data_IF_632604420638
#
_entry.id   IF_632604420638
#
_cell.length_a   1.000
_cell.length_b   1.000
_cell.length_c   1.000
_cell.angle_alpha   90.00
_cell.angle_beta   90.00
_cell.angle_gamma   90.00
#
_symmetry.space_group_name_H-M   'P 1'
#
loop_
_entity.id
_entity.type
_entity.pdbx_description
1 polymer ?
#
# COMPACT_ATOMS: atom_id res chain seq x y z
N UNK A 1 -9.17 16.90 30.56
CA UNK A 1 -10.37 16.69 29.16
C UNK A 1 -9.46 15.85 28.71
N UNK A 2 -9.74 14.88 27.62
CA UNK A 2 -9.29 13.46 27.74
C UNK A 2 -8.15 13.55 26.98
N UNK A 3 -7.42 12.19 26.33
CA UNK A 3 -5.78 12.82 25.62
C UNK A 3 -6.14 10.77 25.12
N UNK A 4 -6.19 10.28 25.44
CA UNK A 4 -6.15 8.90 25.48
C UNK A 4 -7.43 7.80 25.81
N UNK A 5 -7.85 7.52 24.80
CA UNK A 5 -9.32 6.75 24.65
C UNK A 5 -8.76 5.34 23.99
N UNK A 6 -9.21 4.05 24.49
CA UNK A 6 -9.08 2.61 24.44
C UNK A 6 -10.67 1.95 24.28
N UNK A 7 -10.57 1.71 22.74
CA UNK A 7 -11.84 0.53 22.98
C UNK A 7 -11.81 -0.46 22.47
N UNK A 8 -10.93 -0.98 23.19
CA UNK A 8 -9.75 -2.26 22.38
C UNK A 8 -11.09 -3.47 22.92
N UNK A 9 -11.29 -4.26 22.01
CA UNK A 9 -12.07 -5.78 22.38
C UNK A 9 -13.44 -5.24 22.15
N UNK A 10 -14.10 -4.26 21.90
CA UNK A 10 -15.28 -4.42 22.15
C UNK A 10 -16.05 -4.66 20.77
N UNK A 11 -17.48 -4.79 20.43
CA UNK A 11 -17.99 -5.47 19.78
C UNK A 11 -18.42 -4.50 18.82
N UNK A 12 -17.81 -3.41 18.68
CA UNK A 12 -18.74 -1.99 17.71
C UNK A 12 -18.44 -2.21 16.45
N UNK A 13 -19.68 -2.05 15.60
CA UNK A 13 -19.19 -1.92 14.34
C UNK A 13 -18.90 -0.87 13.47
N UNK A 14 -18.71 0.28 14.34
CA UNK A 14 -18.36 1.52 13.91
C UNK A 14 -18.06 2.48 14.93
N UNK A 15 -17.23 3.45 14.44
CA UNK A 15 -16.77 4.36 15.58
C UNK A 15 -17.72 5.35 16.19
N UNK A 16 -18.15 5.43 17.40
CA UNK A 16 -18.85 6.02 17.88
C UNK A 16 -19.38 7.92 17.86
N UNK A 17 -20.48 8.20 17.69
CA UNK A 17 -20.33 9.81 17.55
C UNK A 17 -19.60 10.55 19.05
N UNK A 18 -19.57 9.74 19.90
CA UNK A 18 -19.30 10.49 20.91
C UNK A 18 -17.74 11.17 21.23
N UNK A 19 -17.20 9.96 20.38
CA UNK A 19 -15.43 9.96 19.97
C UNK A 19 -15.18 11.22 19.56
N UNK A 20 -16.13 11.61 18.32
CA UNK A 20 -15.67 12.71 17.50
C UNK A 20 -15.53 13.64 18.24
N UNK A 21 -16.14 13.95 18.98
CA UNK A 21 -16.63 15.38 20.19
C UNK A 21 -15.37 15.52 20.47
N UNK A 22 -14.33 14.64 20.98
CA UNK A 22 -13.09 14.45 21.68
C UNK A 22 -11.96 15.32 20.61
N UNK A 23 -11.95 16.68 20.70
CA UNK A 23 -10.92 17.30 19.64
C UNK A 23 -9.62 17.28 20.24
N UNK A 24 -9.84 16.92 21.66
CA UNK A 24 -7.92 17.10 22.31
C UNK A 24 -7.63 15.69 22.27
N UNK A 25 -7.66 14.67 21.69
CA UNK A 25 -7.80 13.64 21.72
C UNK A 25 -6.52 13.16 21.02
N UNK A 26 -5.51 12.16 21.37
CA UNK A 26 -3.86 12.18 20.60
C UNK A 26 -3.71 11.26 20.79
N UNK A 27 -4.78 9.49 21.63
CA UNK A 27 -4.28 8.60 21.13
C UNK A 27 -5.30 7.81 20.99
N UNK A 28 -6.01 7.05 20.00
CA UNK A 28 -7.28 6.12 20.20
C UNK A 28 -7.31 4.35 19.47
N UNK A 29 -7.57 3.83 20.29
CA UNK A 29 -7.29 2.54 20.09
C UNK A 29 -8.77 1.88 20.05
N UNK A 30 -8.87 0.85 19.13
CA UNK A 30 -9.60 0.34 18.42
C UNK A 30 -9.30 -1.88 18.77
N UNK A 31 -8.10 -1.84 19.58
CA UNK A 31 -7.37 -3.13 19.32
C UNK A 31 -8.30 -4.29 19.29
N UNK A 32 -8.54 -5.32 18.78
CA UNK A 32 -9.11 -6.65 18.79
C UNK A 32 -10.98 -6.13 18.30
N UNK A 33 -11.59 -5.23 17.84
CA UNK A 33 -12.82 -4.71 17.43
C UNK A 33 -13.03 -5.70 16.31
N UNK A 34 -13.48 -6.81 16.37
CA UNK A 34 -13.05 -7.87 15.20
C UNK A 34 -14.76 -6.93 14.17
N UNK A 35 -15.22 -6.82 14.82
CA UNK A 35 -16.88 -6.64 14.15
C UNK A 35 -16.60 -4.73 13.16
N UNK A 36 -15.60 -4.07 13.68
CA UNK A 36 -15.24 -2.76 13.34
C UNK A 36 -15.10 -2.71 12.13
N UNK A 37 -16.07 -2.06 11.29
CA UNK A 37 -15.95 -2.12 9.66
C UNK A 37 -14.99 -0.91 8.83
N UNK A 38 -15.72 0.37 9.78
CA UNK A 38 -14.81 2.01 9.31
C UNK A 38 -14.54 2.56 10.88
N UNK A 39 -13.45 3.14 10.06
CA UNK A 39 -13.32 4.52 11.31
C UNK A 39 -13.23 5.30 10.73
N UNK A 40 -13.99 6.64 11.06
CA UNK A 40 -14.17 7.97 10.63
C UNK A 40 -13.54 9.33 11.75
N UNK A 41 -12.40 9.27 11.74
CA UNK A 41 -11.74 10.73 12.66
C UNK A 41 -12.26 11.86 12.37
N UNK A 42 -12.59 12.75 12.96
CA UNK A 42 -12.93 13.89 12.67
C UNK A 42 -11.69 14.82 13.30
N UNK A 43 -11.61 15.88 13.25
CA UNK A 43 -10.84 17.08 13.61
C UNK A 43 -9.94 16.70 14.96
N UNK A 44 -9.51 16.03 15.07
CA UNK A 44 -8.77 15.10 15.87
C UNK A 44 -6.97 14.86 16.05
N UNK A 45 -6.38 15.35 16.42
CA UNK A 45 -4.78 15.91 16.85
C UNK A 45 -4.55 14.33 17.17
N UNK A 46 -4.90 12.99 16.14
CA UNK A 46 -4.52 12.19 17.00
C UNK A 46 -3.02 11.78 16.23
N UNK A 47 -2.12 11.81 17.22
CA UNK A 47 -0.53 11.37 17.04
C UNK A 47 -0.74 9.81 17.06
N UNK A 48 -1.61 9.08 17.05
CA UNK A 48 -2.08 7.18 17.08
C UNK A 48 -2.82 6.51 16.69
N UNK A 49 -3.46 5.79 16.32
CA UNK A 49 -4.28 4.97 16.04
C UNK A 49 -3.94 3.63 16.36
N UNK A 50 -4.26 2.94 16.85
CA UNK A 50 -4.81 1.04 16.95
C UNK A 50 -5.26 0.64 16.40
N UNK A 51 -5.70 -0.34 15.74
CA UNK A 51 -6.73 -1.37 14.79
C UNK A 51 -6.08 -2.48 14.67
N UNK A 52 -5.50 -2.83 15.81
CA UNK A 52 -4.80 -4.12 15.57
C UNK A 52 -5.92 -5.47 15.80
N UNK A 53 -6.04 -6.10 14.72
CA UNK A 53 -6.69 -7.50 15.18
C UNK A 53 -8.48 -7.01 15.15
N UNK A 54 -8.41 -6.24 14.05
CA UNK A 54 -9.70 -5.73 13.43
C UNK A 54 -10.04 -6.61 11.99
N UNK A 55 -10.75 -7.95 12.27
CA UNK A 55 -10.93 -8.41 10.89
C UNK A 55 -11.55 -7.65 9.71
N UNK A 56 -12.62 -6.84 10.26
CA UNK A 56 -13.84 -6.42 9.45
C UNK A 56 -13.04 -5.05 9.01
N UNK A 57 -12.38 -4.68 9.40
CA UNK A 57 -11.93 -2.89 8.99
C UNK A 57 -11.20 -3.32 7.90
N UNK A 58 -12.08 -2.34 7.06
CA UNK A 58 -12.32 -2.25 5.48
C UNK A 58 -11.25 -0.26 5.14
N UNK A 59 -11.95 0.62 5.83
CA UNK A 59 -11.36 1.66 5.26
C UNK A 59 -10.99 2.60 7.02
N UNK A 60 -10.03 3.81 6.84
CA UNK A 60 -10.06 4.82 7.51
C UNK A 60 -10.01 5.80 6.90
N UNK A 61 -10.76 7.20 7.71
CA UNK A 61 -10.89 8.31 6.84
C UNK A 61 -10.70 9.50 7.87
N UNK A 62 -10.38 10.97 7.28
CA UNK A 62 -10.11 11.94 8.21
C UNK A 62 -10.86 13.35 7.87
N UNK A 63 -11.96 13.87 9.02
CA UNK A 63 -12.35 15.03 8.20
C UNK A 63 -11.82 16.32 8.91
N UNK A 64 -11.76 17.38 8.85
CA UNK A 64 -11.08 18.41 7.72
C UNK A 64 -9.11 17.95 8.04
N UNK A 65 -8.30 18.28 6.94
CA UNK A 65 -6.97 17.46 7.09
C UNK A 65 -6.65 19.02 7.70
N UNK A 66 -6.01 18.72 8.77
CA UNK A 66 -4.81 19.62 9.45
C UNK A 66 -3.57 18.89 10.32
N UNK A 67 -2.73 19.04 9.30
CA UNK A 67 -1.39 18.91 10.41
C UNK A 67 -1.00 17.24 10.83
N UNK A 68 -0.70 16.11 9.68
CA UNK A 68 0.23 14.84 10.18
C UNK A 68 -0.84 14.00 10.53
N UNK A 69 -0.56 12.98 9.44
CA UNK A 69 -1.19 11.91 9.21
C UNK A 69 -0.96 11.27 10.25
N UNK A 70 -1.82 10.55 11.44
CA UNK A 70 -1.86 9.64 12.49
C UNK A 70 -0.76 8.61 11.91
N UNK A 71 0.31 8.19 12.44
CA UNK A 71 1.05 6.81 12.27
C UNK A 71 0.47 6.03 12.68
N UNK A 72 -0.56 4.99 12.30
CA UNK A 72 -0.79 3.50 13.11
C UNK A 72 -0.29 2.92 13.11
N UNK A 73 -0.03 2.96 14.43
CA UNK A 73 0.55 1.77 15.22
C UNK A 73 0.46 0.23 14.83
N UNK A 74 1.60 -0.10 14.34
CA UNK A 74 1.37 -1.11 13.86
C UNK A 74 2.59 -2.30 14.19
N UNK A 75 2.17 -3.01 15.56
CA UNK A 75 2.27 -4.40 16.28
C UNK A 75 2.76 -5.80 15.44
N UNK A 76 3.67 -6.51 16.01
CA UNK A 76 4.45 -7.47 14.98
C UNK A 76 3.21 -9.01 14.29
N UNK A 77 1.91 -8.21 14.73
CA UNK A 77 1.04 -9.58 14.21
C UNK A 77 -0.35 -8.85 14.41
N UNK A 78 -0.86 -8.66 13.62
CA UNK A 78 -2.20 -7.91 13.02
C UNK A 78 -3.41 -9.05 12.51
N UNK A 79 -4.40 -9.16 12.48
CA UNK A 79 -5.37 -10.29 12.16
C UNK A 79 -6.40 -9.03 11.25
N UNK A 80 -6.31 -7.97 10.61
CA UNK A 80 -6.75 -6.47 9.60
C UNK A 80 -6.43 -6.63 8.32
N UNK A 81 -7.06 -7.84 7.49
CA UNK A 81 -7.26 -8.29 6.24
C UNK A 81 -8.23 -7.43 5.27
N UNK A 82 -8.99 -6.95 6.03
CA UNK A 82 -10.11 -6.51 5.46
C UNK A 82 -9.54 -4.44 4.58
N UNK A 83 -8.37 -4.76 5.43
CA UNK A 83 -7.96 -3.05 5.40
C UNK A 83 -7.70 -3.18 3.57
N UNK A 84 -8.31 -2.18 3.07
CA UNK A 84 -8.10 -1.98 1.32
C UNK A 84 -7.98 -0.14 1.97
N UNK A 85 -7.77 0.93 2.68
CA UNK A 85 -7.98 2.74 2.46
C UNK A 85 -7.33 2.80 3.79
N UNK A 86 -6.64 3.20 3.99
CA UNK A 86 -5.88 4.44 5.09
C UNK A 86 -5.92 6.12 4.38
N UNK A 87 -7.09 6.55 4.63
CA UNK A 87 -7.34 7.95 3.20
C UNK A 87 -5.67 8.96 4.09
N UNK A 88 -5.09 9.60 2.61
CA UNK A 88 -3.86 10.11 2.63
C UNK A 88 -2.81 8.96 2.96
N UNK A 89 -2.56 7.70 3.44
CA UNK A 89 -1.68 6.76 3.70
C UNK A 89 -1.72 5.79 2.03
N UNK A 90 -2.86 5.11 1.94
CA UNK A 90 -2.95 4.10 0.78
C UNK A 90 -3.94 3.58 0.60
N UNK A 91 -4.00 3.29 -0.70
CA UNK A 91 -5.44 3.17 -1.28
C UNK A 91 -5.05 1.43 -2.02
N UNK A 92 -5.84 0.61 -1.64
CA UNK A 92 -5.68 -0.88 -2.76
C UNK A 92 -7.44 -0.81 -3.43
N UNK A 93 -6.98 -1.01 -4.59
CA UNK A 93 -8.24 -1.40 -5.51
C UNK A 93 -7.82 -2.36 -6.40
N UNK A 94 -9.16 -3.14 -6.92
CA UNK A 94 -8.99 -3.82 -8.35
C UNK A 94 -8.73 -3.14 -9.33
N UNK A 95 -7.57 -3.34 -9.98
CA UNK A 95 -7.71 -2.77 -11.32
C UNK A 95 -8.64 -2.53 -12.58
N UNK A 96 -9.61 -3.56 -12.59
CA UNK A 96 -10.96 -2.83 -12.83
C UNK A 96 -11.62 -2.15 -12.61
N UNK A 97 -11.59 -1.61 -11.39
CA UNK A 97 -12.29 -0.47 -10.91
C UNK A 97 -11.73 1.14 -10.91
N UNK A 98 -10.79 0.40 -11.55
CA UNK A 98 -9.81 2.38 -11.53
C UNK A 98 -10.62 3.05 -13.35
N UNK A 99 -10.24 4.32 -13.64
CA UNK A 99 -10.88 4.88 -14.30
C UNK A 99 -9.74 4.79 -15.69
N UNK A 100 -10.31 4.45 -16.66
CA UNK A 100 -9.16 4.10 -17.60
C UNK A 100 -8.63 5.45 -18.38
N UNK A 101 -8.88 6.29 -17.55
CA UNK A 101 -8.06 7.61 -18.16
C UNK A 101 -6.95 7.96 -17.01
N UNK A 102 -6.89 7.03 -16.09
CA UNK A 102 -6.26 7.47 -15.07
C UNK A 102 -4.64 6.44 -15.28
N UNK A 103 -5.32 4.91 -15.34
CA UNK A 103 -4.52 4.22 -15.92
C UNK A 103 -3.73 5.15 -17.11
N UNK A 104 -4.47 5.04 -18.08
CA UNK A 104 -3.72 5.90 -19.53
C UNK A 104 -2.57 6.96 -19.60
N UNK A 105 -3.18 7.97 -18.33
CA UNK A 105 -2.32 8.68 -17.95
C UNK A 105 -0.89 8.29 -17.24
N UNK A 106 -0.57 6.92 -16.70
CA UNK A 106 0.14 6.21 -15.92
C UNK A 106 0.70 5.71 -16.70
N UNK A 107 0.40 5.53 -18.26
CA UNK A 107 0.98 4.90 -19.21
C UNK A 107 0.95 3.47 -19.18
N UNK A 108 -0.13 2.68 -18.73
CA UNK A 108 -1.01 1.64 -18.45
C UNK A 108 -1.90 1.13 -19.42
N UNK A 109 -1.38 1.42 -20.74
CA UNK A 109 -2.47 0.83 -21.53
C UNK A 109 -2.04 -0.72 -22.04
N UNK A 110 -3.19 -1.41 -21.70
CA UNK A 110 -2.47 -3.00 -22.50
C UNK A 110 -2.74 -3.81 -21.11
N UNK A 111 -3.91 -3.13 -19.59
CA UNK A 111 -3.47 -4.38 -18.72
C UNK A 111 -4.44 -5.29 -18.76
N UNK A 112 -5.39 -5.74 -19.83
CA UNK A 112 -6.22 -6.88 -20.06
C UNK A 112 -6.02 -8.37 -20.30
N UNK A 113 -4.46 -8.11 -20.34
CA UNK A 113 -3.37 -9.50 -20.39
C UNK A 113 -2.80 -9.56 -18.85
N UNK A 114 -3.42 -8.95 -17.91
CA UNK A 114 -2.72 -9.27 -16.06
C UNK A 114 -3.86 -9.94 -15.96
N UNK A 115 -3.38 -11.33 -15.70
CA UNK A 115 -4.31 -12.75 -15.10
C UNK A 115 -4.59 -11.92 -13.78
N UNK A 116 -5.74 -12.75 -13.45
CA UNK A 116 -5.80 -12.83 -11.71
C UNK A 116 -4.48 -13.38 -11.57
N UNK A 117 -3.97 -13.26 -10.11
CA UNK A 117 -2.98 -13.79 -9.27
C UNK A 117 -2.91 -13.40 -8.42
N UNK A 118 -2.65 -14.68 -8.04
CA UNK A 118 -2.51 -14.83 -6.31
C UNK A 118 -1.87 -14.48 -5.46
N UNK A 119 -1.90 -12.85 -4.57
CA UNK A 119 -1.44 -12.50 -3.69
C UNK A 119 -1.41 -12.51 -2.24
N UNK A 120 -0.09 -12.80 -1.02
CA UNK A 120 -0.13 -12.13 0.09
C UNK A 120 0.38 -10.94 0.17
N UNK A 121 -0.39 -10.07 1.41
CA UNK A 121 -0.39 -8.57 1.72
C UNK A 121 0.96 -8.88 2.60
N UNK A 122 2.17 -8.50 2.06
CA UNK A 122 3.52 -8.07 3.68
C UNK A 122 3.22 -6.53 3.84
N UNK A 123 3.09 -6.33 5.03
CA UNK A 123 3.29 -5.11 5.54
C UNK A 123 4.95 -4.67 5.78
N UNK A 124 5.03 -3.42 6.65
CA UNK A 124 6.50 -3.28 6.90
C UNK A 124 7.09 -4.11 8.15
N UNK A 125 5.93 -4.40 9.06
CA UNK A 125 6.07 -5.09 10.40
C UNK A 125 5.75 -6.29 10.84
N UNK A 126 5.16 -7.19 9.47
CA UNK A 126 5.33 -8.68 9.61
C UNK A 126 4.28 -9.10 8.03
N UNK A 127 4.65 -10.71 7.80
CA UNK A 127 4.35 -11.25 6.94
C UNK A 127 2.80 -11.39 7.17
N UNK A 128 1.53 -10.95 6.46
CA UNK A 128 0.24 -11.63 6.61
C UNK A 128 -0.03 -12.44 5.56
N UNK A 129 -0.01 -13.52 5.52
CA UNK A 129 -0.43 -14.58 5.02
C UNK A 129 -2.53 -14.05 4.54
N UNK A 130 -2.45 -13.62 3.88
CA UNK A 130 -3.90 -13.57 3.67
C UNK A 130 -4.27 -15.24 3.21
N UNK A 131 -5.01 -16.04 3.80
CA UNK A 131 -4.95 -17.46 3.45
C UNK A 131 -5.81 -17.54 2.52
N UNK A 132 -5.59 -17.94 1.55
CA UNK A 132 -6.21 -18.04 0.27
C UNK A 132 -7.03 -17.33 -0.12
N UNK A 133 -7.21 -16.40 -0.85
CA UNK A 133 -8.00 -15.32 -1.51
C UNK A 133 -7.33 -15.63 -3.07
N UNK A 134 -7.89 -15.98 -3.91
CA UNK A 134 -8.16 -15.14 -5.55
C UNK A 134 -8.50 -14.39 -5.76
N UNK A 135 -7.56 -13.04 -5.40
CA UNK A 135 -7.89 -11.50 -5.88
C UNK A 135 -7.31 -10.78 -7.05
N UNK A 136 -8.35 -10.18 -7.85
CA UNK A 136 -8.31 -9.79 -9.55
C UNK A 136 -6.74 -8.99 -8.71
N UNK A 137 -6.44 -8.63 -10.18
CA UNK A 137 -5.07 -8.09 -10.19
C UNK A 137 -5.04 -6.46 -9.34
N UNK A 138 -4.56 -6.02 -8.09
CA UNK A 138 -4.59 -5.21 -7.79
C UNK A 138 -3.64 -3.49 -7.67
N UNK A 139 -4.43 -2.38 -7.62
CA UNK A 139 -3.13 -1.24 -7.76
C UNK A 139 -3.22 -1.11 -6.36
N UNK A 140 -1.57 -0.58 -5.93
CA UNK A 140 -1.75 -0.06 -4.31
C UNK A 140 -1.21 1.69 -4.92
N UNK A 141 -2.02 2.12 -4.47
CA UNK A 141 -1.75 3.57 -4.65
C UNK A 141 -0.97 4.08 -2.94
N UNK A 142 0.23 5.19 -3.02
CA UNK A 142 0.48 5.08 -1.54
C UNK A 142 1.64 6.54 -2.11
N UNK A 143 1.16 7.39 -1.36
CA UNK A 143 2.44 8.67 -1.90
C UNK A 143 2.36 9.11 -2.59
N UNK A 144 0.90 9.00 -4.05
CA UNK A 144 1.25 9.80 -4.70
C UNK A 144 2.24 9.06 -6.13
N UNK A 145 2.22 7.93 -5.43
CA UNK A 145 2.91 6.41 -6.88
C UNK A 145 1.93 5.44 -6.60
N UNK A 146 1.61 5.05 -8.09
CA UNK A 146 0.89 3.81 -8.29
C UNK A 146 1.89 2.44 -8.52
N UNK A 147 1.50 1.27 -7.95
CA UNK A 147 2.34 0.08 -8.01
C UNK A 147 1.55 -0.76 -7.82
N UNK A 148 1.73 -2.08 -8.48
CA UNK A 148 1.13 -3.45 -8.87
C UNK A 148 1.82 -4.62 -8.73
N UNK A 149 1.68 -5.64 -8.27
CA UNK A 149 2.64 -6.87 -8.61
C UNK A 149 1.93 -7.47 -9.84
N UNK A 150 2.74 -8.70 -10.64
CA UNK A 150 2.34 -8.78 -11.71
C UNK A 150 3.14 -10.34 -11.38
N UNK A 151 2.61 -11.65 -12.16
CA UNK A 151 3.69 -12.86 -12.31
C UNK A 151 3.98 -12.33 -13.91
N UNK A 152 5.52 -12.70 -14.11
CA UNK A 152 6.15 -12.61 -15.37
C UNK A 152 7.86 -13.12 -15.44
N UNK A 153 7.77 -13.42 -16.42
CA UNK A 153 9.27 -13.63 -16.63
C UNK A 153 10.54 -12.73 -16.97
N UNK A 154 10.17 -11.66 -17.99
CA UNK A 154 10.83 -10.56 -18.03
C UNK A 154 9.85 -9.47 -18.06
N UNK A 155 10.66 -7.99 -18.45
CA UNK A 155 9.73 -6.56 -18.31
C UNK A 155 9.24 -6.54 -19.76
N UNK A 156 7.82 -6.08 -19.22
CA UNK A 156 7.19 -6.11 -20.91
C UNK A 156 7.81 -5.37 -22.15
N UNK A 157 7.35 -6.06 -22.91
CA UNK A 157 8.41 -4.87 -24.41
C UNK A 157 7.74 -3.78 -24.72
N UNK A 158 6.64 -3.00 -24.22
CA UNK A 158 6.70 -1.88 -24.25
C UNK A 158 7.94 -0.76 -22.84
N UNK A 159 8.66 -1.07 -22.33
CA UNK A 159 9.56 -0.47 -21.59
C UNK A 159 10.54 0.09 -22.62
N UNK A 160 10.75 0.97 -23.16
CA UNK A 160 12.16 1.00 -24.16
C UNK A 160 13.39 1.51 -23.10
N UNK A 161 13.48 1.45 -22.25
CA UNK A 161 14.84 1.22 -21.21
C UNK A 161 14.98 0.23 -20.62
N UNK A 162 15.95 -1.28 -20.98
CA UNK A 162 16.08 -2.37 -20.10
C UNK A 162 17.71 -2.43 -19.37
N UNK A 163 17.81 -2.89 -18.79
CA UNK A 163 18.96 -3.38 -17.65
C UNK A 163 18.72 -3.73 -16.95
N UNK A 164 20.31 -5.19 -17.00
CA UNK A 164 20.00 -5.90 -15.21
C UNK A 164 21.39 -5.31 -14.26
N UNK A 165 20.64 -5.70 -12.93
CA UNK A 165 21.48 -5.30 -11.78
C UNK A 165 20.37 -4.28 -11.51
N UNK A 166 21.10 -4.04 -10.00
CA UNK A 166 20.41 -3.17 -8.80
C UNK A 166 20.33 -1.95 -9.05
N UNK A 167 20.89 -1.28 -9.97
CA UNK A 167 20.89 0.03 -10.21
C UNK A 167 21.04 0.50 -11.88
N UNK A 168 20.48 1.88 -12.70
CA UNK A 168 20.60 1.98 -13.54
C UNK A 168 20.36 3.77 -13.89
N UNK A 169 21.21 3.88 -15.26
CA UNK A 169 20.48 5.32 -15.01
C UNK A 169 19.96 5.58 -16.42
N UNK A 170 18.91 6.77 -16.24
CA UNK A 170 17.75 6.87 -17.39
C UNK A 170 18.71 8.31 -18.16
N UNK A 171 19.08 8.01 -19.44
CA UNK A 171 19.19 9.26 -20.39
C UNK A 171 18.34 10.15 -19.70
N UNK A 172 18.92 11.81 -19.94
CA UNK A 172 17.65 12.87 -19.90
C UNK A 172 16.54 12.64 -21.50
N UNK A 173 15.34 13.10 -21.47
CA UNK A 173 14.30 12.89 -22.59
C UNK A 173 14.71 14.24 -23.30
N UNK A 174 14.85 13.82 -24.67
CA UNK A 174 15.42 15.58 -25.68
C UNK A 174 14.93 16.55 -25.71
N UNK A 175 15.44 17.66 -25.66
CA UNK A 175 15.85 19.42 -25.08
C UNK A 175 14.17 19.48 -24.98
N UNK A 176 13.88 19.95 -24.05
CA UNK A 176 12.10 20.88 -24.00
C UNK A 176 11.13 19.98 -23.58
N UNK A 177 11.11 18.60 -23.35
CA UNK A 177 10.17 17.57 -22.40
C UNK A 177 10.52 17.76 -20.86
N UNK A 178 8.79 18.04 -20.28
CA UNK A 178 8.75 17.90 -19.19
C UNK A 178 8.50 16.77 -18.52
N UNK A 179 9.29 15.96 -17.68
CA UNK A 179 8.90 14.54 -17.12
C UNK A 179 7.49 15.08 -16.46
N UNK A 180 6.70 14.01 -16.65
CA UNK A 180 5.38 14.18 -16.38
C UNK A 180 5.20 13.05 -15.06
N UNK A 181 6.25 12.03 -15.34
CA UNK A 181 5.69 10.71 -14.48
C UNK A 181 6.72 9.73 -15.05
N UNK A 182 7.53 8.75 -14.28
CA UNK A 182 8.55 7.63 -14.54
C UNK A 182 7.61 6.28 -14.21
N UNK A 183 7.91 5.25 -15.30
CA UNK A 183 7.56 3.60 -14.30
C UNK A 183 8.57 3.54 -14.34
N UNK A 184 8.48 2.40 -13.61
CA UNK A 184 9.88 1.27 -13.40
C UNK A 184 9.15 -0.12 -12.96
N UNK A 185 9.74 -1.38 -13.82
CA UNK A 185 9.29 -2.49 -13.82
C UNK A 185 10.08 -3.40 -13.27
N UNK A 186 10.28 -3.88 -12.69
CA UNK A 186 11.52 -4.73 -11.57
C UNK A 186 10.86 -6.15 -11.90
N UNK A 187 11.80 -6.71 -12.45
CA UNK A 187 11.89 -8.39 -12.42
C UNK A 187 12.47 -8.76 -11.59
N UNK A 188 12.34 -9.91 -10.87
CA UNK A 188 12.83 -10.66 -10.10
C UNK A 188 12.68 -12.22 -9.43
N UNK A 189 12.99 -13.05 -10.04
CA UNK A 189 13.01 -14.35 -9.42
C UNK A 189 13.05 -14.18 -7.41
N UNK A 190 11.81 -14.67 -7.26
CA UNK A 190 11.18 -14.73 -5.64
C UNK A 190 11.45 -16.07 -5.16
N UNK A 191 12.74 -16.74 -4.53
CA UNK A 191 12.34 -17.86 -3.99
C UNK A 191 11.91 -18.03 -2.23
N UNK A 192 11.78 -17.06 -1.84
CA UNK A 192 11.68 -17.25 -0.69
C UNK A 192 10.41 -15.50 -0.13
N UNK A 193 9.62 -15.88 0.62
CA UNK A 193 9.20 -14.59 1.13
C UNK A 193 10.03 -13.23 1.74
N UNK A 194 11.10 -14.23 2.45
CA UNK A 194 12.44 -12.66 2.91
C UNK A 194 12.61 -12.16 1.22
N UNK A 195 12.71 -12.51 0.03
CA UNK A 195 12.99 -11.98 -1.05
C UNK A 195 11.69 -11.04 -1.47
N UNK A 196 10.94 -11.32 -1.27
CA UNK A 196 9.86 -10.48 -1.65
C UNK A 196 10.29 -8.65 -1.43
N UNK A 197 9.83 -7.89 -2.84
CA UNK A 197 10.56 -6.90 -2.23
C UNK A 197 9.77 -5.99 -3.66
N UNK A 198 10.30 -4.38 -4.12
CA UNK A 198 11.24 -4.35 -3.66
C UNK A 198 11.11 -3.52 -2.08
N UNK A 199 12.30 -3.71 -1.59
CA UNK A 199 12.44 -3.06 0.09
C UNK A 199 12.34 -1.43 0.01
N UNK A 200 12.94 -1.41 -0.78
CA UNK A 200 13.35 0.56 -1.47
C UNK A 200 13.64 0.78 -2.68
N UNK A 201 13.28 1.40 -3.01
CA UNK A 201 13.41 2.10 -4.24
C UNK A 201 14.17 3.76 -3.76
N UNK A 202 15.12 4.49 -4.73
CA UNK A 202 15.90 5.26 -4.11
C UNK A 202 15.62 5.82 -6.22
N UNK A 203 15.82 7.02 -6.08
CA UNK A 203 15.06 7.57 -7.49
C UNK A 203 16.55 8.96 -7.20
N UNK A 204 17.65 9.07 -7.81
CA UNK A 204 18.39 10.56 -7.73
C UNK A 204 17.95 11.15 -9.10
N UNK A 205 18.32 12.37 -8.62
CA UNK A 205 18.37 12.94 -10.35
C UNK A 205 19.73 13.86 -9.70
N UNK A 206 20.32 13.55 -10.96
CA UNK A 206 22.24 13.98 -10.67
C UNK A 206 21.97 15.40 -11.40
N UNK A 207 21.16 16.05 -12.22
CA UNK A 207 21.08 17.22 -12.20
C UNK A 207 20.75 18.36 -11.68
N UNK A 208 19.98 17.75 -10.65
CA UNK A 208 19.76 18.69 -9.54
C UNK A 208 19.92 18.33 -7.79
N UNK A 209 20.71 17.37 -8.18
CA UNK A 209 21.79 16.79 -6.83
C UNK A 209 20.49 16.96 -6.12
N UNK A 210 19.19 16.28 -6.19
CA UNK A 210 18.16 15.78 -5.32
C UNK A 210 18.07 14.27 -5.58
N UNK A 211 17.23 13.67 -4.23
CA UNK A 211 17.04 12.15 -4.19
C UNK A 211 15.50 11.60 -3.63
N UNK A 212 14.69 11.08 -4.09
CA UNK A 212 13.97 10.74 -3.34
C UNK A 212 13.84 8.45 -2.97
N UNK A 213 13.30 8.82 -1.95
CA UNK A 213 13.20 7.25 -1.15
C UNK A 213 12.10 6.74 -1.35
N UNK A 214 11.49 5.83 -1.71
CA UNK A 214 10.33 4.94 -1.28
C UNK A 214 10.46 3.62 -0.80
N UNK A 215 9.53 3.80 -0.01
CA UNK A 215 9.57 2.88 0.96
C UNK A 215 8.19 1.91 1.12
N UNK A 216 8.26 1.32 0.51
CA UNK A 216 7.11 0.52 -0.14
C UNK A 216 6.03 0.01 1.38
N UNK A 217 4.86 0.57 1.80
CA UNK A 217 4.22 -0.12 3.20
C UNK A 217 3.86 -1.50 3.16
N UNK A 218 3.02 -1.38 1.66
CA UNK A 218 2.57 -2.99 1.26
C UNK A 218 3.36 -3.45 0.73
N UNK A 219 3.58 -5.08 0.57
CA UNK A 219 4.17 -5.58 -0.53
C UNK A 219 3.15 -6.99 -0.85
N UNK A 220 3.31 -7.09 -2.30
CA UNK A 220 2.55 -8.18 -2.52
C UNK A 220 4.16 -9.37 -3.05
N UNK A 221 3.21 -10.77 -2.43
CA UNK A 221 4.42 -12.16 -2.27
C UNK A 221 3.41 -13.14 -2.93
N UNK A 222 3.87 -13.48 -4.07
CA UNK A 222 3.41 -14.87 -5.00
C UNK A 222 3.77 -15.93 -4.29
N UNK A 223 2.08 -16.64 -4.33
CA UNK A 223 1.76 -17.73 -3.52
C UNK A 223 2.98 -19.04 -3.61
N UNK A 224 3.04 -19.93 -2.38
CA UNK A 224 4.02 -21.07 -1.89
C UNK A 224 4.22 -22.18 -3.63
N UNK A 225 2.98 -22.23 -4.16
CA UNK A 225 3.07 -22.97 -5.33
C UNK A 225 4.17 -23.11 -6.32
N UNK A 226 5.08 -21.04 -5.96
CA UNK A 226 5.98 -20.89 -7.15
C UNK A 226 7.15 -21.60 -6.43
N UNK A 227 7.12 -22.12 -5.46
CA UNK A 227 8.65 -22.67 -4.76
C UNK A 227 8.65 -24.32 -4.75
N UNK A 228 7.59 -25.20 -5.17
CA UNK A 228 7.56 -26.44 -5.31
C UNK A 228 7.50 -26.59 -7.05
N UNK A 229 9.06 -26.70 -7.21
CA UNK A 229 9.34 -27.65 -8.18
C UNK A 229 11.16 -27.53 -8.02
N UNK A 230 11.62 -28.51 -7.16
CA UNK A 230 12.93 -28.31 -7.67
C UNK A 230 13.65 -29.67 -6.28
N UNK A 231 13.08 -30.79 -6.70
CA UNK A 231 13.52 -31.79 -6.01
C UNK A 231 14.03 -32.56 -7.33
#
# INVERSE_FOLDING_TARGET
MLKELYLDGNPIDSMPDCVRSLSRLERLSFNGCGNLKTVMCARIQLKHLGIYTCQSLEKVTFNPVISGVPLPVHGQKSKTYALTEIQHIFKIQALSEIDEEVLCSLGWINIAYLNHCQFSKIDWWGVYILERMILPAQMVYEHGIFSTYLQGKEVPEWFTQRSSGSSFTLQSPPENGKIKGINFCIVRTISSMKEAGPWRIKIRNLTKNSSWTYTPMMRMVPEEDAFEDGG
#
